data_IF_781120410811
#
_entry.id   IF_781120410811
#
_cell.length_a   1.000
_cell.length_b   1.000
_cell.length_c   1.000
_cell.angle_alpha   90.00
_cell.angle_beta   90.00
_cell.angle_gamma   90.00
#
_symmetry.space_group_name_H-M   'P 1'
#
loop_
_entity.id
_entity.type
_entity.pdbx_description
1 polymer ?
#
# COMPACT_ATOMS: atom_id res chain seq x y z
N UNK A 1 67.14 -0.09 -40.03
CA UNK A 1 66.24 -0.70 -40.95
C UNK A 1 65.39 -0.53 -40.44
N UNK A 2 64.09 0.31 -40.26
CA UNK A 2 63.30 0.03 -41.66
C UNK A 2 62.61 -0.91 -41.50
N UNK A 3 61.29 -1.18 -41.75
CA UNK A 3 60.21 -0.25 -42.25
C UNK A 3 58.91 -0.01 -41.86
N UNK A 4 57.89 0.92 -42.21
CA UNK A 4 56.84 0.94 -42.43
C UNK A 4 55.96 -0.03 -43.01
N UNK A 5 54.52 0.12 -43.64
CA UNK A 5 54.15 1.14 -43.75
C UNK A 5 52.62 1.53 -43.15
N UNK A 6 52.13 2.63 -42.57
CA UNK A 6 50.93 3.68 -42.80
C UNK A 6 50.86 4.18 -43.96
N UNK A 7 48.94 4.85 -43.57
CA UNK A 7 48.42 5.23 -44.53
C UNK A 7 47.23 4.03 -45.19
N UNK A 8 46.06 4.65 -45.13
CA UNK A 8 45.01 5.97 -45.64
C UNK A 8 43.90 6.02 -44.65
N UNK A 9 43.86 7.31 -44.06
CA UNK A 9 42.53 8.21 -44.64
C UNK A 9 41.76 7.73 -45.00
N UNK A 10 40.37 7.90 -44.65
CA UNK A 10 39.21 8.55 -45.07
C UNK A 10 38.25 9.13 -44.42
N UNK A 11 37.91 10.65 -44.65
CA UNK A 11 36.78 10.97 -44.18
C UNK A 11 35.65 10.66 -44.20
N UNK A 12 34.70 11.12 -43.35
CA UNK A 12 33.45 10.71 -42.79
C UNK A 12 32.89 11.83 -41.91
N UNK A 13 32.90 13.02 -42.27
CA UNK A 13 31.70 14.20 -42.20
C UNK A 13 30.52 13.14 -41.83
N UNK A 14 30.49 13.25 -40.91
CA UNK A 14 28.34 12.08 -40.36
C UNK A 14 27.84 13.87 -39.88
N UNK A 15 26.93 14.36 -41.25
CA UNK A 15 25.93 15.46 -41.18
C UNK A 15 24.97 15.30 -40.32
N UNK A 16 25.13 16.72 -39.22
CA UNK A 16 23.65 17.02 -38.65
C UNK A 16 22.47 16.33 -38.98
N UNK A 17 22.13 15.56 -38.22
CA UNK A 17 20.33 14.72 -38.72
C UNK A 17 19.59 15.14 -37.54
N UNK A 18 18.85 16.45 -38.23
CA UNK A 18 17.54 16.56 -37.79
C UNK A 18 17.09 15.41 -36.48
N UNK A 19 16.66 16.23 -35.59
CA UNK A 19 15.79 15.87 -34.55
C UNK A 19 14.53 15.63 -35.22
N UNK A 20 14.03 14.55 -35.21
CA UNK A 20 13.17 14.49 -36.36
C UNK A 20 12.05 13.82 -35.29
N UNK A 21 11.04 14.81 -34.40
CA UNK A 21 9.96 14.56 -33.53
C UNK A 21 9.16 13.47 -34.18
N UNK A 22 9.57 12.06 -34.60
CA UNK A 22 8.37 11.52 -35.26
C UNK A 22 7.44 10.28 -33.64
N UNK A 23 6.41 10.89 -33.13
CA UNK A 23 5.67 9.87 -32.49
C UNK A 23 6.10 8.25 -33.02
N UNK A 24 6.88 7.23 -32.55
CA UNK A 24 6.45 5.83 -33.13
C UNK A 24 6.33 5.43 -31.56
N UNK A 25 5.11 5.18 -30.82
CA UNK A 25 4.32 4.72 -29.76
C UNK A 25 5.39 3.41 -29.60
N UNK A 26 6.03 3.21 -28.90
CA UNK A 26 6.48 1.77 -28.77
C UNK A 26 7.55 1.79 -27.49
N UNK A 27 7.08 2.52 -26.73
CA UNK A 27 8.08 2.18 -24.94
C UNK A 27 6.16 1.87 -24.38
N UNK A 28 5.45 1.55 -24.44
CA UNK A 28 4.52 0.74 -23.25
C UNK A 28 4.67 -0.12 -22.02
N UNK A 29 5.34 -1.29 -23.08
CA UNK A 29 5.46 -2.69 -22.73
C UNK A 29 6.60 -3.40 -22.23
N UNK A 30 7.33 -2.05 -21.86
CA UNK A 30 8.61 -2.37 -21.27
C UNK A 30 8.71 -2.41 -19.85
N UNK A 31 7.88 -1.84 -19.05
CA UNK A 31 7.58 -1.82 -17.45
C UNK A 31 6.74 -2.72 -16.59
N UNK A 32 7.00 -3.87 -17.79
CA UNK A 32 6.15 -5.02 -16.70
C UNK A 32 6.94 -5.79 -15.93
N UNK A 33 8.67 -5.75 -15.75
CA UNK A 33 9.72 -6.76 -15.51
C UNK A 33 10.36 -6.66 -14.47
N UNK A 34 10.02 -5.71 -13.18
CA UNK A 34 10.68 -5.31 -12.25
C UNK A 34 9.59 -5.45 -10.61
N UNK A 35 9.01 -7.00 -11.07
CA UNK A 35 8.22 -6.92 -10.13
C UNK A 35 9.33 -7.13 -8.29
N UNK A 36 9.48 -6.86 -7.73
CA UNK A 36 10.15 -6.93 -6.31
C UNK A 36 8.63 -7.33 -6.08
N UNK A 37 8.83 -7.53 -4.40
CA UNK A 37 7.56 -8.12 -3.61
C UNK A 37 6.75 -6.81 -3.29
N UNK A 38 5.30 -7.05 -4.06
CA UNK A 38 4.49 -5.74 -4.73
C UNK A 38 3.98 -4.95 -2.91
N UNK A 39 5.05 -4.39 -2.53
CA UNK A 39 4.41 -3.53 -0.98
C UNK A 39 3.52 -2.92 -1.08
N UNK A 40 2.54 -2.58 0.51
CA UNK A 40 1.60 -1.36 0.08
C UNK A 40 2.14 0.01 -0.09
N UNK A 41 2.97 0.47 -0.47
CA UNK A 41 3.83 1.40 -1.28
C UNK A 41 3.46 1.59 -2.81
N UNK A 42 3.02 0.32 -3.34
CA UNK A 42 3.22 0.12 -4.91
C UNK A 42 2.21 0.24 -5.50
N UNK A 43 1.69 1.37 -6.18
CA UNK A 43 0.25 1.79 -6.65
C UNK A 43 -0.64 0.58 -7.11
N UNK A 44 -0.25 -0.56 -7.57
CA UNK A 44 -0.75 -1.82 -8.18
C UNK A 44 -1.19 -2.96 -7.02
N UNK A 45 -0.86 -2.16 -5.54
CA UNK A 45 -1.34 -2.92 -4.38
C UNK A 45 -2.52 -2.59 -4.18
N UNK A 46 -2.92 -3.76 -3.57
CA UNK A 46 -4.65 -3.88 -3.20
C UNK A 46 -4.45 -2.62 -1.60
N UNK A 47 -3.61 -2.75 -1.23
CA UNK A 47 -3.89 -1.31 0.09
C UNK A 47 -2.76 -0.13 -0.15
N UNK A 48 -2.33 -0.21 -1.79
CA UNK A 48 -1.82 1.06 -1.54
C UNK A 48 -2.55 2.44 -1.17
N UNK A 49 -4.17 2.51 -1.53
CA UNK A 49 -5.25 3.55 -1.13
C UNK A 49 -5.36 3.40 0.05
N UNK A 50 -5.34 2.26 1.27
CA UNK A 50 -5.10 2.70 2.44
C UNK A 50 -3.95 2.90 3.01
N UNK A 51 -3.04 3.01 2.70
CA UNK A 51 -1.87 3.42 2.75
C UNK A 51 -2.31 4.94 2.78
N UNK A 52 -2.26 5.42 1.30
CA UNK A 52 -2.54 6.80 1.06
C UNK A 52 -3.47 7.45 1.77
N UNK A 53 -4.17 6.63 2.03
CA UNK A 53 -5.39 7.65 3.57
C UNK A 53 -4.94 7.69 4.57
N UNK A 54 -3.67 6.20 4.96
CA UNK A 54 -2.97 6.92 6.38
C UNK A 54 -2.01 7.98 6.72
N UNK A 55 -1.66 8.36 5.04
CA UNK A 55 -0.14 9.07 5.25
C UNK A 55 -0.92 10.56 4.98
N UNK A 56 -2.32 10.47 4.35
CA UNK A 56 -2.92 11.83 4.61
C UNK A 56 -3.44 11.84 5.92
N UNK A 57 -4.06 11.05 6.48
CA UNK A 57 -4.89 11.39 7.70
C UNK A 57 -3.62 11.52 8.47
N UNK A 58 -2.73 10.87 8.89
CA UNK A 58 -1.68 11.70 9.39
C UNK A 58 -1.06 13.09 9.08
N UNK A 59 -1.18 13.27 8.00
CA UNK A 59 -0.32 14.46 7.69
C UNK A 59 -1.51 15.49 8.08
N UNK A 60 -2.85 15.60 8.16
CA UNK A 60 -4.05 16.32 8.47
C UNK A 60 -4.25 16.27 10.16
N UNK A 61 -3.27 15.52 10.60
CA UNK A 61 -3.41 15.48 12.09
C UNK A 61 -2.23 16.16 12.49
N UNK A 62 -0.62 16.11 11.58
CA UNK A 62 0.15 16.39 12.28
C UNK A 62 0.25 18.43 11.60
N UNK A 63 -0.44 18.91 11.19
CA UNK A 63 -1.20 19.90 10.27
C UNK A 63 -1.82 20.63 11.81
N UNK A 64 -2.78 19.74 12.29
CA UNK A 64 -3.73 20.17 13.26
C UNK A 64 -2.89 20.73 14.37
N UNK A 65 -1.73 19.87 14.78
CA UNK A 65 -0.93 19.94 15.92
C UNK A 65 0.51 21.06 15.33
N UNK A 66 0.60 21.82 13.88
CA UNK A 66 1.00 22.67 13.54
C UNK A 66 2.56 22.29 13.07
N UNK A 67 2.75 20.82 12.79
CA UNK A 67 3.79 19.93 12.74
C UNK A 67 3.81 19.52 11.45
N UNK A 68 5.05 19.81 10.87
CA UNK A 68 5.61 19.19 9.50
C UNK A 68 5.08 17.58 9.48
N UNK A 69 5.22 17.13 8.52
CA UNK A 69 5.68 15.66 8.61
C UNK A 69 6.65 15.12 8.43
N UNK A 70 7.35 14.20 9.42
CA UNK A 70 8.21 13.83 9.98
C UNK A 70 8.85 12.27 9.79
N UNK A 71 9.74 11.68 10.38
CA UNK A 71 10.05 10.47 9.89
C UNK A 71 9.32 9.52 11.03
N UNK A 72 8.88 10.12 12.07
CA UNK A 72 7.49 9.75 13.05
C UNK A 72 6.49 10.20 12.59
N UNK A 73 5.79 10.88 11.65
CA UNK A 73 4.52 10.61 10.57
C UNK A 73 4.75 9.37 9.85
N UNK A 74 5.97 8.69 9.40
CA UNK A 74 5.82 7.95 8.25
C UNK A 74 5.68 6.66 9.10
N UNK A 75 6.22 6.49 10.50
CA UNK A 75 6.73 5.17 11.49
C UNK A 75 4.62 5.27 11.28
N UNK A 76 3.80 6.36 11.88
CA UNK A 76 2.88 6.38 12.31
C UNK A 76 2.12 5.87 11.44
N UNK A 77 1.91 6.50 10.18
CA UNK A 77 0.75 6.12 8.75
C UNK A 77 1.37 4.35 8.32
N UNK A 78 2.17 4.00 8.40
CA UNK A 78 2.83 2.43 8.33
C UNK A 78 2.08 1.37 9.72
N UNK A 79 2.06 2.15 11.02
CA UNK A 79 1.17 1.41 11.97
C UNK A 79 0.30 1.47 11.64
N UNK A 80 -0.44 2.45 11.57
CA UNK A 80 -2.13 2.68 11.28
C UNK A 80 -3.03 1.57 10.00
N UNK A 81 -1.99 1.86 8.94
CA UNK A 81 -2.32 0.73 7.87
C UNK A 81 -2.47 -0.25 8.62
N UNK A 82 -1.37 -0.99 9.30
CA UNK A 82 -1.50 -2.54 10.15
C UNK A 82 -2.81 -2.69 10.73
N UNK A 83 -2.53 -1.44 11.56
CA UNK A 83 -4.00 -1.23 12.78
C UNK A 83 -5.31 -1.47 11.75
N UNK A 84 -5.57 -1.17 11.01
CA UNK A 84 -6.72 -0.81 10.29
C UNK A 84 -7.15 -1.89 9.71
N UNK A 85 -5.81 -3.01 8.96
CA UNK A 85 -6.24 -4.27 8.56
C UNK A 85 -6.30 -5.12 9.50
N UNK A 86 -6.05 -4.88 10.70
CA UNK A 86 -5.90 -6.03 11.63
C UNK A 86 -7.74 -6.07 12.36
N UNK A 87 -8.03 -4.80 11.98
CA UNK A 87 -9.06 -4.51 12.48
C UNK A 87 -10.51 -4.36 11.36
N UNK A 88 -9.78 -4.97 10.17
CA UNK A 88 -11.25 -4.92 8.86
C UNK A 88 -11.61 -3.75 8.62
N UNK A 89 -10.50 -2.55 8.62
CA UNK A 89 -11.15 -1.35 8.10
C UNK A 89 -10.49 -1.72 6.80
N UNK A 90 -11.50 -1.57 5.84
CA UNK A 90 -11.44 -0.43 4.56
C UNK A 90 -11.08 0.76 3.88
N UNK A 91 -11.28 1.27 4.92
CA UNK A 91 -10.45 2.82 4.58
C UNK A 91 -10.71 3.50 5.54
N UNK A 92 -9.54 4.65 5.81
CA UNK A 92 -9.52 5.70 6.87
C UNK A 92 -9.96 6.73 6.46
N UNK A 93 -10.97 7.50 7.20
CA UNK A 93 -11.37 8.68 6.53
C UNK A 93 -11.36 9.40 7.85
N UNK A 94 -10.93 9.19 9.17
CA UNK A 94 -10.47 10.14 10.04
C UNK A 94 -9.18 9.52 10.91
N UNK A 95 -8.26 10.43 11.37
CA UNK A 95 -7.32 9.50 12.17
C UNK A 95 -7.42 11.27 13.48
N UNK A 96 -7.42 10.52 14.64
CA UNK A 96 -7.67 11.78 15.34
C UNK A 96 -6.70 10.70 16.78
N UNK A 97 -6.68 11.60 17.70
CA UNK A 97 -5.85 11.75 18.78
C UNK A 97 -6.61 12.10 20.26
N UNK A 98 -6.01 11.07 21.32
CA UNK A 98 -7.41 11.15 22.46
C UNK A 98 -7.46 12.35 23.14
N UNK A 99 -8.48 13.13 23.17
CA UNK A 99 -8.27 14.41 23.78
C UNK A 99 -8.13 14.32 25.40
N UNK A 100 -7.67 13.71 25.80
CA UNK A 100 -7.29 13.28 27.51
C UNK A 100 -8.48 13.30 28.30
N UNK A 101 -8.77 12.18 29.30
CA UNK A 101 -9.72 12.24 30.33
C UNK A 101 -9.70 10.46 30.28
N UNK A 102 -10.48 10.13 31.46
CA UNK A 102 -10.50 8.91 31.82
C UNK A 102 -9.17 8.06 32.01
N UNK A 103 -8.56 9.39 32.99
CA UNK A 103 -7.19 8.79 33.14
C UNK A 103 -6.21 8.38 32.10
N UNK A 104 -6.54 8.79 30.86
CA UNK A 104 -5.50 8.67 30.00
C UNK A 104 -4.96 10.38 29.16
N UNK A 105 -3.69 10.42 28.91
CA UNK A 105 -3.21 12.04 28.78
C UNK A 105 -3.86 11.96 27.08
N UNK A 106 -3.83 13.61 26.91
CA UNK A 106 -3.99 13.97 25.59
C UNK A 106 -2.95 13.74 24.67
N UNK A 107 -3.14 12.52 23.51
CA UNK A 107 -2.30 12.25 22.89
C UNK A 107 -1.51 10.72 22.98
N UNK A 108 -2.48 10.17 23.84
CA UNK A 108 -1.76 8.95 24.56
C UNK A 108 -2.19 7.95 23.19
N UNK A 109 -3.12 8.13 23.00
CA UNK A 109 -3.87 7.10 21.82
C UNK A 109 -4.27 7.51 20.39
N UNK A 110 -3.59 7.00 19.77
CA UNK A 110 -4.27 7.43 18.35
C UNK A 110 -5.27 6.68 17.43
N UNK A 111 -6.32 7.27 16.99
CA UNK A 111 -7.78 6.67 16.83
C UNK A 111 -7.95 6.37 14.94
N UNK A 112 -8.63 5.31 14.21
CA UNK A 112 -8.53 5.76 12.95
C UNK A 112 -9.91 5.38 12.81
N UNK A 113 -10.70 6.42 12.08
CA UNK A 113 -11.92 5.66 11.90
C UNK A 113 -12.32 5.92 10.55
N UNK A 114 -13.65 4.48 10.14
CA UNK A 114 -13.70 4.14 9.20
C UNK A 114 -15.26 5.02 9.27
N UNK A 115 -15.69 5.86 8.32
CA UNK A 115 -17.03 6.39 8.03
C UNK A 115 -17.43 8.18 8.78
N UNK A 116 -18.43 8.63 9.08
CA UNK A 116 -18.33 9.87 9.15
C UNK A 116 -18.64 10.10 10.98
N UNK A 117 -18.06 10.78 11.48
CA UNK A 117 -17.60 10.30 13.36
C UNK A 117 -19.35 10.86 14.03
N UNK A 118 -19.82 11.28 13.27
CA UNK A 118 -21.68 10.84 14.03
C UNK A 118 -21.99 10.31 13.49
N UNK A 119 -21.61 8.87 12.44
CA UNK A 119 -22.43 8.03 12.02
C UNK A 119 -22.10 6.95 12.95
N UNK A 120 -23.50 6.31 13.85
CA UNK A 120 -23.60 5.64 14.57
C UNK A 120 -22.46 3.87 14.74
N UNK A 121 -22.75 3.99 12.96
CA UNK A 121 -22.36 2.42 12.29
C UNK A 121 -20.43 2.84 12.19
N UNK A 122 -19.77 3.66 12.37
CA UNK A 122 -18.58 4.05 12.10
C UNK A 122 -18.02 3.13 12.48
N UNK A 123 -17.00 2.61 12.15
CA UNK A 123 -15.81 1.22 12.38
C UNK A 123 -14.21 2.22 13.35
N UNK A 124 -14.12 1.73 14.81
CA UNK A 124 -13.14 2.60 14.76
C UNK A 124 -12.02 1.67 15.25
N UNK A 125 -11.03 2.20 15.23
CA UNK A 125 -9.61 0.98 15.80
C UNK A 125 -8.65 2.21 16.54
N UNK A 126 -8.13 1.82 17.56
CA UNK A 126 -7.08 2.46 18.46
C UNK A 126 -5.71 2.04 18.67
N UNK A 127 -4.31 2.44 18.43
CA UNK A 127 -3.51 1.83 19.24
C UNK A 127 -2.80 3.42 20.25
N UNK A 128 -1.93 3.08 20.43
CA UNK A 128 -0.89 4.06 21.94
C UNK A 128 0.21 4.76 20.20
N UNK A 129 0.12 5.62 20.85
CA UNK A 129 0.36 6.80 19.79
C UNK A 129 2.16 6.37 19.91
N UNK A 130 2.14 6.17 21.51
CA UNK A 130 4.04 6.12 21.61
C UNK A 130 4.48 4.34 20.79
N UNK A 131 3.55 3.60 20.43
CA UNK A 131 3.64 2.54 19.98
C UNK A 131 4.03 2.27 18.40
N UNK A 132 2.76 3.38 17.94
CA UNK A 132 2.64 3.92 16.70
C UNK A 132 4.03 4.67 16.05
N UNK A 133 4.88 5.36 16.52
CA UNK A 133 5.82 6.67 16.53
C UNK A 133 7.03 5.35 16.50
N UNK A 134 7.08 4.49 17.62
CA UNK A 134 8.45 3.55 17.68
C UNK A 134 8.21 2.62 17.04
N UNK A 135 7.30 1.89 16.40
CA UNK A 135 7.57 0.73 15.53
C UNK A 135 7.90 0.84 14.37
N UNK A 136 9.16 0.40 13.62
CA UNK A 136 9.43 1.07 12.59
C UNK A 136 8.89 0.79 10.96
N UNK A 137 8.91 1.25 10.28
CA UNK A 137 7.92 0.90 8.56
C UNK A 137 7.90 -0.53 8.27
N UNK A 138 9.17 -1.04 8.55
CA UNK A 138 9.30 -2.39 8.01
C UNK A 138 9.13 -3.03 8.76
N UNK A 139 8.89 -3.11 10.54
CA UNK A 139 8.08 -4.34 11.13
C UNK A 139 6.48 -4.08 11.20
N UNK A 140 6.00 -2.77 10.70
CA UNK A 140 4.53 -2.54 10.11
C UNK A 140 4.34 -3.24 9.19
N UNK A 141 5.30 -3.33 8.02
CA UNK A 141 4.81 -4.20 6.33
C UNK A 141 4.76 -5.00 6.95
N UNK A 142 5.83 -5.76 7.45
CA UNK A 142 6.01 -7.34 7.97
C UNK A 142 4.40 -7.48 8.63
N UNK A 143 4.12 -7.30 9.64
CA UNK A 143 2.94 -7.31 10.19
C UNK A 143 1.70 -7.55 9.02
N UNK A 144 1.36 -6.04 8.29
CA UNK A 144 0.48 -6.29 7.11
C UNK A 144 0.48 -7.32 6.49
N UNK A 145 2.04 -7.89 5.93
CA UNK A 145 1.86 -8.88 4.88
C UNK A 145 1.50 -10.08 5.38
N UNK A 146 1.98 -10.37 6.82
CA UNK A 146 1.37 -11.47 7.73
C UNK A 146 -0.28 -11.16 7.98
N UNK A 147 -0.63 -10.06 7.77
CA UNK A 147 -2.56 -10.17 8.35
C UNK A 147 -3.09 -10.38 6.31
N UNK A 148 -2.22 -10.40 5.52
CA UNK A 148 -2.54 -10.49 4.21
C UNK A 148 -2.99 -11.54 4.16
N UNK A 149 -2.13 -12.64 4.03
CA UNK A 149 -1.82 -13.75 3.95
C UNK A 149 -3.13 -14.43 5.18
N UNK A 150 -3.01 -14.11 6.14
CA UNK A 150 -4.03 -15.08 6.80
C UNK A 150 -5.37 -14.40 6.04
N UNK A 151 -5.67 -13.20 5.71
CA UNK A 151 -7.05 -12.82 5.08
C UNK A 151 -7.46 -13.83 3.65
N UNK A 152 -6.27 -13.75 3.04
CA UNK A 152 -6.17 -14.64 1.95
C UNK A 152 -6.82 -15.64 2.21
N UNK A 153 -6.34 -16.28 3.00
CA UNK A 153 -6.68 -17.95 3.23
C UNK A 153 -7.44 -18.35 3.92
N UNK A 154 -8.13 -17.54 4.89
CA UNK A 154 -9.75 -17.57 5.22
C UNK A 154 -10.43 -17.15 3.98
N UNK A 155 -10.48 -16.79 3.52
CA UNK A 155 -11.18 -16.32 1.98
C UNK A 155 -11.17 -17.38 1.00
N UNK A 156 -10.25 -18.71 1.11
CA UNK A 156 -9.86 -19.46 -0.03
C UNK A 156 -11.16 -20.21 0.57
N UNK A 157 -11.02 -20.76 1.93
CA UNK A 157 -11.36 -22.03 2.69
C UNK A 157 -12.95 -21.67 2.83
N UNK A 158 -13.82 -20.30 2.77
CA UNK A 158 -15.27 -19.95 2.89
C UNK A 158 -15.24 -19.84 1.49
N UNK A 159 -14.75 -19.99 0.29
CA UNK A 159 -14.96 -19.74 -1.34
C UNK A 159 -15.05 -21.37 -1.24
N UNK A 160 -14.60 -22.28 -0.49
CA UNK A 160 -14.60 -23.85 -0.52
C UNK A 160 -15.46 -24.30 -0.39
N UNK A 161 -15.65 -24.02 1.13
CA UNK A 161 -17.53 -24.54 1.73
C UNK A 161 -18.69 -24.33 1.03
N UNK A 162 -18.37 -22.83 0.23
CA UNK A 162 -19.74 -22.21 -0.39
C UNK A 162 -20.01 -23.33 -1.78
N UNK A 163 -18.93 -23.56 -2.19
CA UNK A 163 -18.65 -24.26 -3.42
C UNK A 163 -19.00 -25.57 -3.22
N UNK A 164 -18.82 -26.17 -2.18
CA UNK A 164 -18.78 -27.29 -1.72
C UNK A 164 -20.67 -27.99 -1.01
N UNK A 165 -21.22 -27.09 -0.33
CA UNK A 165 -22.79 -26.97 -0.22
C UNK A 165 -23.30 -26.47 -1.19
N UNK A 166 -22.89 -25.77 -2.60
CA UNK A 166 -23.59 -25.92 -3.83
C UNK A 166 -23.96 -27.12 -4.55
N UNK A 167 -22.88 -27.85 -4.51
CA UNK A 167 -22.16 -29.12 -5.25
C UNK A 167 -23.51 -30.31 -5.02
N UNK A 168 -23.73 -29.73 -3.73
CA UNK A 168 -24.67 -31.11 -3.68
C UNK A 168 -25.66 -31.20 -4.26
N UNK A 169 -25.41 -33.05 -5.17
CA UNK A 169 -26.35 -33.32 -5.69
C UNK A 169 -27.94 -33.62 -6.14
N UNK A 170 -28.82 -33.10 -6.67
CA UNK A 170 -30.03 -33.36 -7.13
C UNK A 170 -30.09 -35.00 -6.93
N UNK A 171 -30.41 -35.80 -5.64
CA UNK A 171 -30.93 -36.77 -5.25
C UNK A 171 -31.83 -37.39 -6.51
N UNK A 172 -31.56 -39.04 -7.25
CA UNK A 172 -31.80 -39.19 -8.73
C UNK A 172 -33.29 -39.92 -7.62
N UNK A 173 -34.59 -38.87 -7.42
CA UNK A 173 -35.59 -39.40 -6.89
C UNK A 173 -35.99 -40.79 -7.45
N UNK A 174 -35.70 -42.14 -6.96
CA UNK A 174 -35.64 -43.64 -7.21
C UNK A 174 -37.13 -43.31 -8.27
N UNK A 175 -36.90 -43.97 -9.40
CA UNK A 175 -37.87 -44.57 -9.99
C UNK A 175 -38.68 -46.20 -9.12
N UNK A 176 -39.89 -45.96 -9.25
CA UNK A 176 -40.63 -47.21 -8.80
C UNK A 176 -42.04 -47.51 -9.52
#
# INVERSE_FOLDING_TARGET
>A
MRDGPFYLVDISSQPRQVLELQHTSRSRDEAKHLQGPSTAQDPSHPDHRLYQQAIEGVAALDRALGKAPDAGSERLAASLLGLAKENGLQRIDHVVLSQGGAGLRPGENVFIVQGALDDPAHLRAHMKTEQAVATPVEASMQRLEAVNQRLSEQQGMASQQLNDLAAEPARPGMSR
#
